data_IF_704488005483
#
_entry.id   IF_704488005483
#
_cell.length_a   1.000
_cell.length_b   1.000
_cell.length_c   1.000
_cell.angle_alpha   90.00
_cell.angle_beta   90.00
_cell.angle_gamma   90.00
#
_symmetry.space_group_name_H-M   'P 1'
#
loop_
_entity.id
_entity.type
_entity.pdbx_description
1 polymer ?
#
# COMPACT_ATOMS: atom_id res chain seq x y z
N UNK A 1 5.61 12.48 -0.14
CA UNK A 1 3.71 12.86 -0.09
C UNK A 1 3.27 11.32 0.93
N UNK A 2 2.57 11.62 1.51
CA UNK A 2 2.23 10.43 2.71
C UNK A 2 1.32 9.28 1.94
N UNK A 3 1.70 8.28 2.01
CA UNK A 3 0.93 7.57 0.85
C UNK A 3 0.58 5.79 1.66
N UNK A 4 -0.08 5.07 0.88
CA UNK A 4 -0.41 4.00 1.61
C UNK A 4 -0.51 3.09 0.21
N UNK A 5 0.39 1.57 0.46
CA UNK A 5 0.72 0.56 -0.51
C UNK A 5 -0.65 -0.12 -0.55
N UNK A 6 -1.78 -0.71 -1.11
CA UNK A 6 -2.35 -2.04 -0.70
C UNK A 6 -0.98 -3.42 -0.92
N UNK A 7 -1.61 -4.15 -0.06
CA UNK A 7 -0.77 -5.67 0.35
C UNK A 7 -0.12 -5.73 -1.29
N UNK A 8 -1.02 -5.98 -2.36
CA UNK A 8 -0.81 -6.59 -3.25
C UNK A 8 0.40 -5.88 -4.17
N UNK A 9 0.23 -4.31 -3.81
CA UNK A 9 1.29 -3.79 -4.67
C UNK A 9 2.39 -4.45 -4.17
N UNK A 10 2.59 -4.76 -3.02
CA UNK A 10 3.81 -4.86 -2.08
C UNK A 10 4.43 -6.42 -2.38
N UNK A 11 3.17 -7.46 -2.60
CA UNK A 11 3.47 -8.41 -3.27
C UNK A 11 4.07 -8.62 -4.57
N UNK A 12 3.48 -7.76 -5.40
CA UNK A 12 3.70 -7.63 -6.90
C UNK A 12 5.21 -7.06 -6.90
N UNK A 13 5.87 -6.32 -5.78
CA UNK A 13 7.41 -5.84 -6.08
C UNK A 13 8.08 -7.40 -5.72
N UNK A 14 7.65 -7.99 -4.75
CA UNK A 14 8.59 -9.04 -4.38
C UNK A 14 8.23 -9.88 -5.32
N UNK A 15 7.08 -9.98 -5.86
CA UNK A 15 7.23 -11.21 -7.04
C UNK A 15 8.16 -11.06 -8.20
N UNK A 16 8.78 -9.71 -8.49
CA UNK A 16 9.11 -9.61 -10.17
C UNK A 16 9.90 -8.36 -9.99
N UNK A 17 11.15 -8.24 -10.48
CA UNK A 17 11.33 -7.08 -10.87
C UNK A 17 10.33 -6.49 -12.14
N UNK A 18 10.09 -4.95 -11.58
CA UNK A 18 8.92 -4.52 -13.01
C UNK A 18 8.59 -2.59 -11.93
N UNK A 19 7.13 -2.51 -12.36
CA UNK A 19 6.90 -1.54 -11.72
C UNK A 19 6.79 -1.26 -10.31
N UNK A 20 6.13 -2.47 -9.99
CA UNK A 20 5.62 -2.44 -8.46
C UNK A 20 7.28 -2.51 -7.97
N UNK A 21 7.73 -2.86 -8.04
CA UNK A 21 9.06 -2.83 -7.57
C UNK A 21 9.90 -1.26 -6.96
N UNK A 22 9.68 -0.51 -8.51
CA UNK A 22 10.08 0.35 -8.69
C UNK A 22 9.11 1.22 -8.10
N UNK A 23 8.01 1.32 -7.62
CA UNK A 23 7.13 2.14 -7.47
C UNK A 23 7.18 2.05 -5.69
N UNK A 24 7.77 0.73 -5.29
CA UNK A 24 7.88 0.40 -3.76
C UNK A 24 9.17 1.15 -3.26
N UNK A 25 10.25 1.01 -4.16
CA UNK A 25 11.43 1.50 -3.68
C UNK A 25 11.48 3.24 -3.42
N UNK A 26 10.72 3.41 -4.93
CA UNK A 26 10.31 5.02 -4.65
C UNK A 26 9.95 5.52 -3.43
N UNK A 27 9.28 4.87 -2.84
CA UNK A 27 8.12 5.23 -1.80
C UNK A 27 8.81 5.06 -0.37
N UNK A 28 9.91 3.57 -0.45
CA UNK A 28 10.91 3.99 0.74
C UNK A 28 11.79 4.92 0.77
N UNK A 29 12.10 5.28 -0.13
CA UNK A 29 13.55 6.71 0.02
C UNK A 29 13.07 7.53 -0.33
N UNK A 30 11.81 8.14 -0.76
CA UNK A 30 11.55 9.50 -1.39
C UNK A 30 9.91 10.00 -0.47
N UNK A 31 8.64 8.79 -0.31
CA UNK A 31 7.72 9.30 0.47
C UNK A 31 7.56 8.61 1.79
N UNK A 32 6.12 9.36 2.28
CA UNK A 32 6.00 8.55 3.63
C UNK A 32 5.22 7.70 3.45
N UNK A 33 5.41 6.52 3.90
CA UNK A 33 4.75 5.17 4.06
C UNK A 33 3.80 5.29 4.97
N UNK A 34 2.42 4.75 5.10
CA UNK A 34 1.56 4.69 6.26
C UNK A 34 0.90 3.50 6.06
N UNK A 35 1.23 2.46 6.97
CA UNK A 35 0.37 1.40 7.23
C UNK A 35 -0.11 0.95 8.44
N UNK A 36 -0.54 -0.42 8.48
CA UNK A 36 -1.42 -0.65 9.88
C UNK A 36 -0.96 -1.92 10.61
N UNK A 37 -0.94 -2.30 11.57
CA UNK A 37 -0.41 -4.21 11.18
C UNK A 37 -1.53 -5.24 10.91
N UNK A 38 -2.53 -4.54 10.45
CA UNK A 38 -3.26 -5.47 9.26
C UNK A 38 -2.65 -5.78 8.05
N UNK A 39 -2.12 -4.77 7.82
CA UNK A 39 -1.73 -4.43 6.16
C UNK A 39 0.03 -5.17 6.14
N UNK A 40 0.33 -5.13 7.78
CA UNK A 40 1.70 -5.67 7.65
C UNK A 40 1.16 -7.36 7.61
N UNK A 41 0.33 -7.75 8.65
CA UNK A 41 -0.19 -9.47 8.60
C UNK A 41 -0.21 -9.89 6.85
N UNK A 42 -1.34 -9.46 6.79
CA UNK A 42 -1.61 -9.49 4.70
C UNK A 42 -0.84 -9.73 4.14
N UNK A 43 0.06 -8.62 4.02
CA UNK A 43 1.40 -9.02 3.49
C UNK A 43 2.32 -10.20 3.81
N UNK A 44 2.73 -10.61 4.89
CA UNK A 44 3.25 -11.79 5.53
C UNK A 44 2.73 -13.07 5.13
N UNK A 45 1.02 -13.07 5.09
CA UNK A 45 0.39 -14.05 4.82
C UNK A 45 0.45 -14.22 3.32
N UNK A 46 0.47 -13.48 2.51
CA UNK A 46 0.24 -13.31 0.72
C UNK A 46 1.68 -13.81 0.76
N UNK A 47 2.54 -13.49 1.09
CA UNK A 47 3.92 -13.61 0.51
C UNK A 47 4.96 -15.60 1.09
N UNK A 48 3.64 -15.29 1.93
CA UNK A 48 4.20 -17.11 2.26
C UNK A 48 3.14 -18.06 1.11
N UNK A 49 1.74 -17.71 1.50
CA UNK A 49 0.83 -18.70 0.88
C UNK A 49 1.06 -18.54 -0.94
N UNK A 50 1.06 -17.23 -1.31
CA UNK A 50 1.51 -17.49 -2.55
C UNK A 50 2.61 -17.24 -3.33
N UNK A 51 3.01 -16.46 -3.13
CA UNK A 51 4.75 -16.84 -3.62
C UNK A 51 5.93 -17.77 -2.46
N UNK A 52 5.15 -18.20 -1.80
CA UNK A 52 5.64 -19.67 -1.33
C UNK A 52 7.19 -19.30 -0.68
N UNK A 53 7.21 -17.99 -0.32
CA UNK A 53 8.75 -17.19 -0.09
C UNK A 53 9.12 -17.96 1.79
N UNK A 54 10.64 -18.51 1.91
CA UNK A 54 10.96 -18.75 3.04
C UNK A 54 10.16 -17.63 4.45
N UNK A 55 10.12 -18.35 5.69
CA UNK A 55 9.78 -17.92 6.80
C UNK A 55 10.59 -16.53 7.03
N UNK A 56 11.98 -16.61 7.03
CA UNK A 56 12.70 -16.09 7.23
C UNK A 56 12.83 -14.69 5.88
N UNK A 57 12.60 -14.62 4.84
CA UNK A 57 12.28 -13.76 3.81
C UNK A 57 11.12 -12.71 3.99
N UNK A 58 9.75 -13.68 4.50
CA UNK A 58 8.35 -13.05 5.06
C UNK A 58 9.03 -11.83 6.16
N UNK A 59 9.57 -12.86 7.52
CA UNK A 59 9.62 -11.52 8.53
C UNK A 59 11.08 -10.47 7.97
N UNK A 60 11.46 -10.39 6.65
CA UNK A 60 12.38 -9.61 6.61
C UNK A 60 11.68 -8.35 5.85
N UNK A 61 11.04 -8.36 5.18
CA UNK A 61 9.69 -7.74 4.42
C UNK A 61 8.97 -6.99 5.34
N UNK A 62 8.37 -7.52 6.35
CA UNK A 62 7.59 -7.26 7.46
C UNK A 62 8.44 -6.00 8.16
N UNK A 63 9.59 -6.76 8.50
CA UNK A 63 10.66 -5.75 9.46
C UNK A 63 10.86 -4.51 8.77
N UNK A 64 10.87 -4.31 7.42
CA UNK A 64 11.47 -3.56 6.78
C UNK A 64 10.01 -2.69 6.47
N UNK A 65 8.68 -2.91 6.69
CA UNK A 65 8.30 -2.45 6.11
C UNK A 65 7.44 -1.49 7.77
N UNK A 66 7.78 -2.06 8.65
CA UNK A 66 7.73 -2.21 10.30
C UNK A 66 8.85 -0.33 10.53
N UNK A 67 10.07 -1.01 9.96
CA UNK A 67 10.95 0.29 10.15
C UNK A 67 10.92 1.48 9.56
N UNK A 68 10.38 1.65 8.28
CA UNK A 68 9.94 2.23 7.26
C UNK A 68 8.99 3.11 7.35
N UNK A 69 7.88 2.27 7.76
CA UNK A 69 6.64 3.17 7.67
C UNK A 69 5.86 3.33 9.01
N UNK A 70 4.86 5.03 8.97
CA UNK A 70 4.87 4.84 10.25
C UNK A 70 3.01 4.08 10.16
N UNK A 71 3.09 2.96 11.37
CA UNK A 71 2.14 2.26 11.88
C UNK A 71 0.98 3.03 12.85
N UNK A 72 0.00 3.58 12.08
CA UNK A 72 -1.38 3.57 12.88
C UNK A 72 -2.17 2.81 13.26
N UNK A 73 -3.04 3.09 14.14
CA UNK A 73 -4.72 2.45 13.64
C UNK A 73 -5.40 2.84 12.82
N UNK A 74 -5.59 2.48 11.76
CA UNK A 74 -7.15 2.41 10.82
C UNK A 74 -8.62 3.35 11.97
N UNK A 75 -9.05 4.30 11.17
CA UNK A 75 -10.57 4.26 11.91
C UNK A 75 -11.50 3.64 11.18
N UNK A 76 -12.42 3.58 11.75
CA UNK A 76 -13.80 3.37 11.46
C UNK A 76 -14.35 4.07 9.90
N UNK A 77 -14.59 3.55 9.08
CA UNK A 77 -15.44 3.87 7.65
C UNK A 77 -16.85 3.76 8.01
N UNK A 78 -17.51 4.25 6.78
CA UNK A 78 -18.80 3.73 6.56
C UNK A 78 -18.99 2.07 6.09
N UNK A 79 -20.13 1.02 6.45
CA UNK A 79 -19.91 -0.15 6.43
C UNK A 79 -20.46 -0.49 4.68
N UNK A 80 -19.55 -0.75 3.90
CA UNK A 80 -20.26 -1.32 2.77
C UNK A 80 -19.61 -0.87 1.56
N UNK A 81 -19.07 0.30 1.96
CA UNK A 81 -17.61 0.93 0.97
C UNK A 81 -17.31 -0.37 0.05
N UNK A 82 -16.24 -1.34 0.89
CA UNK A 82 -15.85 -2.52 -0.34
C UNK A 82 -15.59 -3.66 0.45
N UNK A 83 -15.47 -4.72 -0.81
CA UNK A 83 -16.76 -6.07 -0.47
C UNK A 83 -15.55 -6.66 0.55
N UNK A 84 -13.89 -6.47 0.68
CA UNK A 84 -13.06 -7.21 1.00
C UNK A 84 -12.56 -6.33 2.56
N UNK A 85 -12.81 -6.66 3.32
CA UNK A 85 -12.41 -5.86 5.18
C UNK A 85 -10.87 -5.38 4.60
N UNK A 86 -9.61 -6.02 4.11
CA UNK A 86 -8.49 -5.65 3.65
C UNK A 86 -8.87 -4.37 3.59
N UNK A 87 -10.08 -3.81 2.49
CA UNK A 87 -9.38 -2.48 1.29
C UNK A 87 -10.09 -1.36 2.11
N UNK A 88 -11.11 -1.92 3.60
CA UNK A 88 -11.37 -1.03 4.58
C UNK A 88 -10.55 -0.47 5.36
N UNK A 89 -9.47 -1.49 5.79
CA UNK A 89 -8.40 -0.86 6.64
C UNK A 89 -7.71 0.06 5.98
N UNK A 90 -7.15 -0.35 4.11
CA UNK A 90 -6.43 1.04 3.27
C UNK A 90 -7.03 2.70 3.88
N UNK A 91 -8.62 2.53 3.40
CA UNK A 91 -9.12 3.56 3.32
C UNK A 91 -9.30 4.37 4.93
N UNK A 92 -9.43 3.97 5.97
CA UNK A 92 -8.94 3.71 7.61
C UNK A 92 -8.18 4.56 7.68
N UNK A 93 -6.90 4.37 6.89
CA UNK A 93 -5.62 4.90 7.53
C UNK A 93 -5.78 6.13 6.82
N UNK A 94 -6.60 7.04 6.15
CA UNK A 94 -6.15 7.94 5.10
C UNK A 94 -6.71 9.57 6.08
N UNK A 95 -7.74 9.07 7.40
CA UNK A 95 -7.56 10.36 8.28
C UNK A 95 -6.63 10.41 9.30
N UNK A 96 -6.45 9.39 9.86
CA UNK A 96 -5.08 9.35 10.92
C UNK A 96 -3.83 9.68 10.48
N UNK A 97 -3.76 8.91 8.72
CA UNK A 97 -2.32 9.07 8.64
C UNK A 97 -1.92 10.44 7.42
N UNK A 98 -3.22 10.87 7.97
CA UNK A 98 -3.31 12.39 6.76
C UNK A 98 -2.85 12.05 5.07
N UNK A 99 -3.35 10.99 4.91
CA UNK A 99 -2.75 9.95 3.17
C UNK A 99 -3.32 10.59 2.12
N UNK A 100 -2.08 11.22 1.38
CA UNK A 100 -2.84 12.10 0.12
C UNK A 100 -2.57 11.11 -0.94
N UNK A 101 -2.19 9.66 -1.20
CA UNK A 101 -2.47 9.28 -2.25
C UNK A 101 -2.54 7.53 -1.54
N UNK A 102 -3.25 6.82 -2.29
CA UNK A 102 -3.57 5.24 -2.01
C UNK A 102 -3.06 4.56 -3.79
N UNK A 103 -1.92 3.86 -2.83
CA UNK A 103 -1.16 2.89 -4.34
C UNK A 103 -2.07 1.78 -4.46
N UNK A 104 -3.18 1.33 -5.58
CA UNK A 104 -3.50 0.27 -5.83
C UNK A 104 -3.67 -0.70 -7.02
N UNK A 105 -3.64 -1.70 -7.14
CA UNK A 105 -4.23 -2.30 -8.59
C UNK A 105 -5.53 -2.84 -8.50
N UNK A 106 -6.73 -2.81 -7.07
CA UNK A 106 -7.83 -3.33 -6.75
C UNK A 106 -8.40 -2.68 -7.62
N UNK A 107 -9.81 -2.75 -8.61
CA UNK A 107 -10.63 -2.45 -8.98
C UNK A 107 -11.85 -1.39 -8.00
N UNK A 108 -11.95 -2.71 -6.79
CA UNK A 108 -12.31 -2.04 -5.55
C UNK A 108 -12.04 -1.13 -5.05
N UNK A 109 -11.40 -0.52 -4.84
CA UNK A 109 -10.27 1.06 -4.83
C UNK A 109 -10.88 2.04 -5.63
N UNK A 110 -9.75 1.39 -6.98
CA UNK A 110 -10.20 2.06 -7.60
C UNK A 110 -11.19 2.84 -8.53
N UNK A 111 -12.34 2.24 -8.15
CA UNK A 111 -13.41 2.79 -9.10
C UNK A 111 -14.21 4.03 -8.16
N UNK A 112 -13.42 4.22 -6.75
CA UNK A 112 -13.88 5.26 -6.14
C UNK A 112 -12.71 6.49 -6.48
N UNK A 113 -11.94 6.24 -7.08
CA UNK A 113 -11.16 7.42 -7.49
C UNK A 113 -10.19 8.05 -6.64
N UNK A 114 -11.11 8.44 -5.04
CA UNK A 114 -11.08 9.32 -4.37
C UNK A 114 -11.69 8.88 -2.89
N UNK A 115 -10.61 9.04 -1.68
CA UNK A 115 -11.54 8.77 -1.04
C UNK A 115 -11.08 9.98 0.51
N UNK A 116 -11.94 10.55 0.79
CA UNK A 116 -11.63 11.71 1.49
C UNK A 116 -10.86 12.61 0.93
N UNK A 117 -9.39 12.94 1.33
CA UNK A 117 -8.71 13.98 0.81
C UNK A 117 -7.32 13.74 -0.03
N UNK A 118 -7.83 11.58 -0.09
CA UNK A 118 -6.48 10.92 -0.69
C UNK A 118 -7.20 10.36 -2.65
N UNK A 119 -5.98 11.01 -3.23
CA UNK A 119 -6.50 9.97 -4.58
C UNK A 119 -5.95 8.68 -4.35
N UNK A 120 -6.84 8.31 -5.07
CA UNK A 120 -6.84 6.36 -5.44
C UNK A 120 -5.94 6.20 -7.16
N UNK A 121 -4.54 5.57 -7.15
CA UNK A 121 -4.03 5.25 -8.29
C UNK A 121 -3.81 4.48 -8.15
N UNK A 122 -3.55 3.94 -9.83
CA UNK A 122 -2.77 2.74 -10.35
C UNK A 122 -1.25 2.82 -9.56
N UNK A 123 -0.42 1.46 -9.58
CA UNK A 123 1.39 2.48 -9.60
C UNK A 123 1.55 2.82 -10.64
N UNK A 124 0.88 2.57 -12.01
CA UNK A 124 1.78 2.95 -13.46
C UNK A 124 1.09 4.98 -13.50
N UNK A 125 -0.06 4.99 -12.77
CA UNK A 125 -0.61 5.91 -12.79
C UNK A 125 0.10 7.03 -12.02
N UNK A 126 0.97 6.58 -10.38
CA UNK A 126 1.62 6.90 -9.57
C UNK A 126 3.30 7.57 -10.24
N UNK A 127 3.31 6.41 -10.64
CA UNK A 127 5.32 7.03 -11.75
C UNK A 127 5.39 7.26 -12.49
N UNK A 128 3.94 7.31 -13.66
CA UNK A 128 3.70 8.82 -14.29
C UNK A 128 4.12 9.89 -13.71
N UNK A 129 2.80 9.94 -12.92
CA UNK A 129 2.87 11.76 -11.99
C UNK A 129 4.08 11.96 -11.42
N UNK A 130 4.79 10.99 -10.69
CA UNK A 130 5.99 11.60 -9.82
C UNK A 130 7.33 11.56 -11.35
N UNK A 131 7.24 11.11 -12.41
CA UNK A 131 8.11 11.74 -13.47
C UNK A 131 7.91 12.79 -13.77
N UNK A 132 6.36 13.34 -13.76
CA UNK A 132 6.17 14.67 -14.62
C UNK A 132 6.28 15.56 -13.53
N UNK A 133 6.44 15.25 -12.55
CA UNK A 133 6.72 16.27 -11.42
C UNK A 133 8.37 16.80 -10.95
N UNK A 134 9.47 15.55 -11.35
CA UNK A 134 10.11 15.68 -11.44
C UNK A 134 10.89 16.20 -12.73
N UNK A 135 10.38 16.96 -13.09
CA UNK A 135 10.48 17.75 -14.39
C UNK A 135 10.45 19.60 -13.88
#
# INVERSE_FOLDING_TARGET
>A
MRVVLDSNVVIAAAAARGLCEAVFELCLERHHIVACEGILLEVGRKLEQKLRLPVAVVEEYQRLLRQTAEILQPHSIKAGLCRDPADEMVLGLVAPGRVEVIISGDNDLLVLERFAEAKIVTPRAFWESMRNDAR
#
